data_IF_137062385443
#
_entry.id   IF_137062385443
#
_cell.length_a   1.000
_cell.length_b   1.000
_cell.length_c   1.000
_cell.angle_alpha   90.00
_cell.angle_beta   90.00
_cell.angle_gamma   90.00
#
_symmetry.space_group_name_H-M   'P 1'
#
loop_
_entity.id
_entity.type
_entity.pdbx_description
1 polymer ?
#
# COMPACT_ATOMS: atom_id res chain seq x y z
N UNK A 1 -8.09 2.03 -6.73
CA UNK A 1 -6.77 2.32 -6.95
C UNK A 1 -6.36 0.85 -6.14
N UNK A 2 -5.34 0.31 -6.78
CA UNK A 2 -4.58 -0.69 -5.73
C UNK A 2 -4.00 -0.49 -4.67
N UNK A 3 -3.82 -0.46 -3.60
CA UNK A 3 -1.98 0.22 -2.94
C UNK A 3 -1.78 -1.10 -1.95
N UNK A 4 -0.80 -0.94 -2.19
CA UNK A 4 0.45 -2.30 -0.64
C UNK A 4 0.65 -1.27 -0.04
N UNK A 5 0.26 -1.14 1.81
CA UNK A 5 0.81 -0.48 2.47
C UNK A 5 1.54 -1.71 3.55
N UNK A 6 2.75 -1.36 3.85
CA UNK A 6 3.48 -2.31 4.31
C UNK A 6 4.22 -1.92 6.06
N UNK A 7 4.17 -2.23 6.61
CA UNK A 7 5.58 -2.04 7.95
C UNK A 7 6.47 -1.96 7.07
N UNK A 8 6.87 -0.53 7.45
CA UNK A 8 8.42 0.00 7.23
C UNK A 8 9.66 -0.95 7.24
N UNK A 9 9.77 -1.24 8.70
CA UNK A 9 10.25 -2.48 9.71
C UNK A 9 10.42 -3.79 9.30
N UNK A 10 8.95 -3.96 8.93
CA UNK A 10 8.16 -5.43 9.22
C UNK A 10 8.44 -6.49 8.10
N UNK A 11 7.58 -7.35 7.85
CA UNK A 11 7.37 -8.47 7.00
C UNK A 11 6.43 -8.74 6.96
N UNK A 12 5.40 -7.73 6.68
CA UNK A 12 3.72 -8.04 6.67
C UNK A 12 3.70 -6.60 5.24
N UNK A 13 2.67 -6.87 4.65
CA UNK A 13 1.84 -5.92 3.80
C UNK A 13 0.34 -5.82 3.92
N UNK A 14 -0.41 -5.00 3.57
CA UNK A 14 -1.74 -5.22 3.43
C UNK A 14 -2.22 -4.84 1.72
N UNK A 15 -2.89 -5.29 1.36
CA UNK A 15 -3.07 -5.09 -0.48
C UNK A 15 -4.77 -5.03 0.04
N UNK A 16 -4.51 -3.99 -0.82
CA UNK A 16 -6.21 -3.54 -0.10
C UNK A 16 -6.76 -2.54 -1.61
N UNK A 17 -7.72 -2.40 -1.91
CA UNK A 17 -8.72 -1.25 -2.63
C UNK A 17 -9.35 -0.21 -2.58
N UNK A 18 -8.98 1.17 -2.85
CA UNK A 18 -9.94 2.09 -2.52
C UNK A 18 -10.31 3.33 -3.47
N UNK A 19 -11.50 3.33 -2.97
CA UNK A 19 -11.95 4.29 -4.40
C UNK A 19 -11.51 5.93 -3.95
N UNK A 20 -10.98 6.01 -2.90
CA UNK A 20 -10.58 7.19 -2.61
C UNK A 20 -9.29 7.60 -2.64
N UNK A 21 -8.73 8.72 -1.44
CA UNK A 21 -7.43 8.43 -1.41
C UNK A 21 -6.54 7.60 -0.57
N UNK A 22 -5.37 6.99 -0.83
CA UNK A 22 -4.73 5.96 -0.39
C UNK A 22 -3.65 6.59 0.93
N UNK A 23 -3.49 7.81 0.71
CA UNK A 23 -2.43 8.53 2.27
C UNK A 23 -4.12 8.62 3.56
N UNK A 24 -5.11 8.34 3.45
CA UNK A 24 -6.10 8.79 4.10
C UNK A 24 -6.47 7.02 4.54
N UNK A 25 -6.28 5.63 4.00
CA UNK A 25 -6.13 4.70 4.06
C UNK A 25 -4.82 4.42 5.00
N UNK A 26 -3.78 4.89 4.88
CA UNK A 26 -2.69 4.58 5.12
C UNK A 26 -2.87 5.25 6.84
N UNK A 27 -3.29 6.37 6.95
CA UNK A 27 -3.52 6.89 8.25
C UNK A 27 -4.40 6.44 9.61
N UNK A 28 -5.96 5.99 8.25
CA UNK A 28 -7.06 4.74 9.69
C UNK A 28 -6.04 3.96 9.76
N UNK A 29 -5.13 2.78 9.00
CA UNK A 29 -4.66 1.88 9.22
C UNK A 29 -3.42 1.77 10.35
N UNK A 30 -2.66 3.23 10.39
CA UNK A 30 -1.64 3.41 11.21
C UNK A 30 -2.48 3.67 12.76
N UNK A 31 -3.68 3.98 13.08
CA UNK A 31 -3.98 4.24 13.78
C UNK A 31 -4.48 3.15 14.70
N UNK A 32 -4.71 1.80 13.93
CA UNK A 32 -4.90 0.60 14.39
C UNK A 32 -3.31 -0.13 14.52
N UNK A 33 -2.27 0.55 13.96
CA UNK A 33 -1.32 -0.81 14.12
C UNK A 33 0.37 0.01 14.69
N UNK A 34 0.60 -0.44 15.66
CA UNK A 34 2.07 0.38 16.51
C UNK A 34 2.99 0.24 15.83
N UNK A 35 3.44 -0.28 14.34
CA UNK A 35 4.41 -0.28 13.56
C UNK A 35 4.30 0.84 12.51
N UNK A 36 4.97 1.46 12.58
CA UNK A 36 5.22 2.57 10.81
C UNK A 36 5.29 1.94 9.81
N UNK A 37 3.99 2.62 9.36
CA UNK A 37 3.16 2.07 8.12
C UNK A 37 3.57 2.86 7.20
N UNK A 38 3.92 2.48 6.10
CA UNK A 38 4.52 3.08 4.63
C UNK A 38 3.58 2.79 3.25
N UNK A 39 3.52 3.61 2.36
CA UNK A 39 3.07 2.83 1.31
C UNK A 39 4.46 2.44 -0.30
N UNK A 40 3.98 1.44 0.23
CA UNK A 40 4.84 0.28 -0.58
C UNK A 40 4.53 0.84 -2.25
N UNK A 41 3.18 0.64 -2.90
CA UNK A 41 3.05 0.73 -4.35
C UNK A 41 1.40 1.23 -4.56
N UNK A 42 0.99 2.02 -5.34
CA UNK A 42 0.06 2.43 -5.96
C UNK A 42 -0.32 2.05 -7.29
N UNK A 43 -1.18 1.59 -7.98
CA UNK A 43 -1.48 1.55 -8.99
C UNK A 43 -3.04 1.75 -9.42
N UNK A 44 -3.48 1.54 -11.13
CA UNK A 44 -4.81 1.36 -11.24
C UNK A 44 -5.38 -0.26 -11.22
N UNK A 45 -7.04 0.02 -10.70
CA UNK A 45 -7.54 -1.10 -10.61
C UNK A 45 -8.40 -1.07 -9.28
N UNK A 46 -9.54 -2.04 -9.61
CA UNK A 46 -10.31 -1.99 -8.86
C UNK A 46 -10.85 -3.28 -7.39
N UNK A 47 -11.94 -3.34 -6.89
CA UNK A 47 -12.07 -4.75 -6.08
C UNK A 47 -11.82 -5.78 -6.67
N UNK A 48 -12.35 -6.18 -8.37
CA UNK A 48 -12.18 -7.09 -8.84
C UNK A 48 -10.45 -7.64 -9.19
N UNK A 49 -9.50 -6.57 -9.09
CA UNK A 49 -7.82 -6.33 -9.39
C UNK A 49 -7.12 -6.96 -7.62
N UNK A 50 -8.22 -6.40 -6.53
CA UNK A 50 -7.73 -7.02 -5.13
C UNK A 50 -8.25 -8.19 -5.05
N UNK A 51 -9.03 -8.53 -5.72
CA UNK A 51 -9.34 -10.25 -5.07
C UNK A 51 -8.62 -10.80 -6.24
N UNK A 52 -8.42 -10.58 -7.25
CA UNK A 52 -7.22 -11.85 -7.90
C UNK A 52 -5.70 -11.30 -7.13
N UNK A 53 -5.45 -10.86 -6.84
CA UNK A 53 -3.99 -10.20 -5.77
C UNK A 53 -4.44 -11.20 -4.55
N UNK A 54 -5.06 -11.14 -3.89
CA UNK A 54 -5.66 -11.65 -2.79
C UNK A 54 -6.23 -13.40 -3.17
N UNK A 55 -6.60 -14.08 -4.38
CA UNK A 55 -6.39 -15.31 -4.64
C UNK A 55 -4.87 -15.78 -5.35
N UNK A 56 -4.50 -14.89 -5.98
CA UNK A 56 -2.94 -15.17 -6.04
C UNK A 56 -1.65 -15.34 -5.08
N UNK A 57 -1.70 -14.41 -3.72
CA UNK A 57 -1.33 -14.34 -2.99
C UNK A 57 -1.65 -15.01 -1.39
N UNK A 58 -2.95 -15.96 -1.92
CA UNK A 58 -3.38 -16.54 -0.46
C UNK A 58 -2.17 -17.21 0.22
N UNK A 59 -1.28 -18.15 -0.39
CA UNK A 59 0.02 -18.77 0.18
C UNK A 59 0.28 -18.28 1.47
N UNK A 60 0.79 -16.95 1.33
CA UNK A 60 1.16 -15.64 1.99
C UNK A 60 0.20 -14.99 3.12
N UNK A 61 -0.62 -15.37 2.80
CA UNK A 61 -2.32 -15.08 3.61
C UNK A 61 -1.78 -14.89 5.48
N UNK A 62 -1.84 -13.70 6.03
CA UNK A 62 -1.88 -14.11 7.64
C UNK A 62 -2.88 -14.06 7.98
N UNK A 63 -3.88 -12.67 8.17
CA UNK A 63 -4.64 -12.45 8.68
C UNK A 63 -5.85 -11.32 7.77
N UNK A 64 -6.69 -11.87 7.41
CA UNK A 64 -7.40 -10.72 6.52
C UNK A 64 -6.75 -10.00 5.20
N UNK A 65 -6.90 -9.14 5.35
CA UNK A 65 -6.48 -8.55 3.69
C UNK A 65 -4.65 -8.35 4.41
N UNK A 66 -3.99 -8.72 5.11
CA UNK A 66 -2.62 -9.21 5.88
C UNK A 66 -1.88 -10.11 4.82
N UNK A 67 -0.73 -9.85 4.63
CA UNK A 67 0.14 -10.82 3.71
C UNK A 67 1.65 -10.54 4.64
N UNK A 68 2.57 -12.03 4.56
CA UNK A 68 3.69 -11.92 4.26
C UNK A 68 4.56 -11.19 3.04
N UNK A 69 5.20 -10.30 3.68
CA UNK A 69 6.00 -9.26 2.11
C UNK A 69 7.01 -10.30 1.56
N UNK A 70 6.95 -11.50 1.04
CA UNK A 70 7.76 -12.63 0.61
C UNK A 70 8.44 -11.51 -0.86
N UNK A 71 9.18 -12.29 -1.14
CA UNK A 71 9.58 -12.29 -2.76
C UNK A 71 8.98 -11.84 -3.68
N UNK A 72 7.95 -12.66 -3.99
CA UNK A 72 6.91 -12.88 -5.24
C UNK A 72 6.16 -11.32 -5.10
N UNK A 73 5.65 -10.62 -3.57
CA UNK A 73 5.00 -9.38 -3.98
C UNK A 73 5.74 -8.56 -3.93
N UNK A 74 6.56 -8.49 -3.24
CA UNK A 74 7.56 -7.22 -3.24
C UNK A 74 8.02 -7.08 -4.69
N UNK A 75 8.15 -8.16 -5.74
CA UNK A 75 8.36 -8.16 -7.18
C UNK A 75 7.26 -7.44 -7.73
N UNK A 76 6.37 -8.09 -7.66
CA UNK A 76 4.60 -7.19 -7.77
C UNK A 76 4.80 -6.13 -7.53
N UNK A 77 4.80 -5.35 -6.19
CA UNK A 77 5.13 -4.31 -6.22
C UNK A 77 5.94 -2.98 -6.62
N UNK A 78 7.38 -3.68 -7.14
CA UNK A 78 7.86 -2.93 -7.65
C UNK A 78 7.85 -2.69 -9.10
N UNK A 79 7.22 -3.59 -9.64
CA UNK A 79 6.45 -3.43 -10.96
C UNK A 79 5.45 -2.61 -11.46
N UNK A 80 4.69 -2.54 -9.85
CA UNK A 80 3.55 -1.62 -9.74
C UNK A 80 4.02 0.14 -9.75
N UNK A 81 4.22 0.88 -10.67
CA UNK A 81 4.33 1.79 -10.51
C UNK A 81 4.79 2.60 -8.84
N UNK A 82 5.98 2.39 -8.70
CA UNK A 82 6.46 2.85 -7.55
C UNK A 82 6.27 4.40 -6.75
N UNK A 83 5.45 5.16 -5.67
CA UNK A 83 6.20 5.92 -5.05
C UNK A 83 7.17 6.34 -4.29
N UNK A 84 7.77 6.97 -5.24
CA UNK A 84 9.35 7.05 -3.99
C UNK A 84 8.80 6.84 -2.61
N UNK A 85 10.02 6.08 -1.93
CA UNK A 85 9.52 6.14 -0.27
C UNK A 85 10.06 7.88 0.36
N UNK A 86 8.95 8.11 1.09
CA UNK A 86 8.60 9.19 1.94
C UNK A 86 8.89 8.97 2.78
N UNK A 87 9.67 9.24 3.66
CA UNK A 87 9.17 9.64 5.79
C UNK A 87 7.99 10.16 5.72
N UNK A 88 7.26 9.58 6.34
CA UNK A 88 5.59 9.91 6.68
C UNK A 88 6.08 11.15 7.93
N UNK A 89 6.74 10.70 8.72
CA UNK A 89 7.21 11.69 9.89
C UNK A 89 6.94 13.01 9.41
N UNK A 90 6.28 13.62 10.65
CA UNK A 90 5.67 15.45 10.52
C UNK A 90 5.76 15.66 9.09
N UNK A 91 5.05 14.78 8.04
CA UNK A 91 4.53 15.33 6.52
C UNK A 91 3.07 15.32 6.78
N UNK A 92 2.22 16.69 6.26
CA UNK A 92 0.94 16.59 6.38
C UNK A 92 0.47 16.19 5.83
N UNK A 93 -0.86 15.74 5.53
CA UNK A 93 -1.88 14.70 4.95
C UNK A 93 -1.82 15.18 3.17
N UNK A 94 -1.93 16.29 3.35
CA UNK A 94 -2.67 17.34 2.24
C UNK A 94 -1.08 17.39 1.35
N UNK A 95 0.32 17.50 1.97
CA UNK A 95 1.58 17.30 1.27
C UNK A 95 1.63 16.23 0.78
N UNK A 96 1.56 15.13 1.07
CA UNK A 96 1.74 13.52 1.22
C UNK A 96 0.49 13.44 -0.21
N UNK A 97 -0.54 14.20 -0.01
CA UNK A 97 -1.57 14.05 -1.25
C UNK A 97 -1.40 14.77 -2.25
N UNK A 98 -1.07 15.82 -2.16
CA UNK A 98 -0.16 17.20 -3.51
C UNK A 98 1.16 16.22 -4.27
N UNK A 99 1.54 15.85 -3.71
CA UNK A 99 2.87 15.37 -3.67
C UNK A 99 2.29 13.67 -4.46
N UNK A 100 1.21 12.63 -4.02
CA UNK A 100 0.89 11.84 -5.00
C UNK A 100 0.51 12.36 -5.89
N UNK A 101 -0.67 13.33 -5.97
CA UNK A 101 -0.93 13.73 -7.29
C UNK A 101 -0.03 14.05 -8.29
N UNK A 102 0.99 14.68 -8.59
CA UNK A 102 2.11 15.34 -9.27
C UNK A 102 2.58 13.99 -9.96
N UNK A 103 2.77 13.16 -8.84
CA UNK A 103 3.46 11.99 -9.43
C UNK A 103 2.73 11.00 -10.32
N UNK A 104 1.55 10.99 -9.93
CA UNK A 104 0.16 10.28 -10.83
C UNK A 104 0.31 10.96 -12.32
N UNK A 105 0.41 12.14 -12.22
CA UNK A 105 0.19 13.17 -13.45
C UNK A 105 1.20 12.83 -14.55
N UNK A 106 2.36 12.01 -14.16
CA UNK A 106 3.07 11.93 -15.14
C UNK A 106 3.24 10.65 -15.96
#
# INVERSE_FOLDING_TARGET
MIYFIRESSGEHVKIGYTHKNVVSRLSDLQVGNPRDLIIEAVHPGGRKIERLLHKAFKPYAIRGEWFVYADIIRAYASQARTIPYIDTKGVSSSDLIEYMYNWMAL
#
